data_IF_497465105070
#
_entry.id   IF_497465105070
#
_cell.length_a   1.000
_cell.length_b   1.000
_cell.length_c   1.000
_cell.angle_alpha   90.00
_cell.angle_beta   90.00
_cell.angle_gamma   90.00
#
_symmetry.space_group_name_H-M   'P 1'
#
loop_
_entity.id
_entity.type
_entity.pdbx_description
1 polymer ?
#
# COMPACT_ATOMS: atom_id res chain seq x y z
N UNK A 1 -39.82 -1.13 70.33
CA UNK A 1 -39.70 -0.36 71.41
C UNK A 1 -38.13 0.44 71.54
N UNK A 2 -38.30 1.50 71.04
CA UNK A 2 -36.61 2.60 71.72
C UNK A 2 -35.59 1.96 70.01
N UNK A 3 -34.82 2.96 69.81
CA UNK A 3 -35.20 3.93 68.74
C UNK A 3 -34.23 4.36 68.47
N UNK A 4 -34.22 5.44 67.41
CA UNK A 4 -33.16 6.28 66.91
C UNK A 4 -32.09 7.28 67.61
N UNK A 5 -31.56 7.35 66.75
CA UNK A 5 -30.83 8.73 67.01
C UNK A 5 -29.35 8.81 66.79
N UNK A 6 -28.91 9.52 65.69
CA UNK A 6 -28.16 10.46 65.36
C UNK A 6 -27.10 11.05 65.87
N UNK A 7 -25.75 10.73 64.68
CA UNK A 7 -24.99 12.69 64.85
C UNK A 7 -24.39 12.80 63.84
N UNK A 8 -24.01 14.02 63.60
CA UNK A 8 -23.27 14.71 62.08
C UNK A 8 -22.19 15.15 62.78
N UNK A 9 -21.25 14.99 61.73
CA UNK A 9 -20.24 15.86 61.44
C UNK A 9 -19.33 15.84 62.38
N UNK A 10 -17.86 16.56 62.14
CA UNK A 10 -17.49 17.57 61.40
C UNK A 10 -16.12 18.02 61.54
N UNK A 11 -15.15 18.17 60.46
CA UNK A 11 -14.35 18.70 60.35
C UNK A 11 -12.86 17.92 60.80
N UNK A 12 -11.47 18.58 59.93
CA UNK A 12 -11.51 19.56 59.10
C UNK A 12 -9.72 18.50 58.60
N UNK A 13 -9.43 19.14 57.10
CA UNK A 13 -8.59 19.95 56.69
C UNK A 13 -6.93 18.92 57.18
N UNK A 14 -6.31 18.49 55.99
CA UNK A 14 -5.25 18.97 54.76
C UNK A 14 -4.56 18.68 54.36
N UNK A 15 -4.89 18.45 52.94
CA UNK A 15 -3.57 18.28 51.86
C UNK A 15 -2.64 16.91 51.91
N UNK A 16 -2.23 16.65 51.16
CA UNK A 16 -1.01 16.30 49.96
C UNK A 16 -0.70 15.82 48.77
N UNK A 17 -1.52 16.43 47.50
CA UNK A 17 -0.61 15.95 46.51
C UNK A 17 -0.87 14.33 45.93
N UNK A 18 -1.65 14.07 45.48
CA UNK A 18 -0.84 12.69 43.83
C UNK A 18 -1.48 13.27 42.60
N UNK A 19 -0.87 14.18 41.63
CA UNK A 19 -1.63 14.35 40.40
C UNK A 19 -1.57 13.05 39.39
N UNK A 20 -3.23 12.78 39.26
CA UNK A 20 -3.31 11.67 38.27
C UNK A 20 -3.79 12.79 36.93
N UNK A 21 -3.03 13.04 35.84
CA UNK A 21 -3.73 13.19 35.11
C UNK A 21 -4.37 12.31 33.96
N UNK A 22 -5.64 12.12 33.76
CA UNK A 22 -5.89 11.31 32.94
C UNK A 22 -6.22 11.60 31.58
N UNK A 23 -5.13 11.55 31.12
CA UNK A 23 -5.39 12.11 29.37
C UNK A 23 -6.00 10.67 28.96
N UNK A 24 -7.02 11.59 28.24
CA UNK A 24 -8.32 10.45 27.04
C UNK A 24 -7.52 11.27 25.95
N UNK A 25 -6.66 9.92 25.52
CA UNK A 25 -6.53 9.64 23.93
C UNK A 25 -7.99 9.39 23.18
N UNK A 26 -8.36 10.19 22.66
CA UNK A 26 -9.50 10.33 21.72
C UNK A 26 -8.49 9.85 20.16
N UNK A 27 -8.37 9.25 19.55
CA UNK A 27 -7.32 9.07 18.37
C UNK A 27 -8.54 8.97 17.63
N UNK A 28 -8.64 9.90 16.99
CA UNK A 28 -9.57 10.13 16.02
C UNK A 28 -9.17 9.56 14.05
N UNK A 29 -9.37 8.33 13.85
CA UNK A 29 -9.43 8.06 12.58
C UNK A 29 -9.63 9.05 11.49
N UNK A 30 -8.78 9.79 11.42
CA UNK A 30 -9.12 10.40 10.33
C UNK A 30 -9.15 9.09 9.32
N UNK A 31 -10.06 8.99 8.33
CA UNK A 31 -10.09 8.21 7.34
C UNK A 31 -9.53 9.00 5.96
N UNK A 32 -8.25 8.34 5.90
CA UNK A 32 -7.45 9.11 4.66
C UNK A 32 -8.21 8.29 3.63
N UNK A 33 -9.30 8.53 2.77
CA UNK A 33 -9.53 8.25 1.61
C UNK A 33 -8.27 8.35 0.51
N UNK A 34 -7.81 8.20 0.30
CA UNK A 34 -6.58 7.79 -0.55
C UNK A 34 -7.41 7.66 -1.79
N UNK A 35 -7.94 8.89 -2.62
CA UNK A 35 -8.48 8.95 -3.55
C UNK A 35 -6.82 8.51 -4.76
N UNK A 36 -7.25 6.88 -4.94
CA UNK A 36 -6.34 6.73 -6.30
C UNK A 36 -6.47 7.38 -7.44
N UNK A 37 -5.98 8.79 -7.56
CA UNK A 37 -6.18 8.97 -9.45
C UNK A 37 -5.65 7.62 -10.12
N UNK A 38 -6.24 8.02 -11.46
CA UNK A 38 -5.90 7.20 -12.23
C UNK A 38 -4.66 6.50 -12.26
N UNK A 39 -4.57 5.01 -12.82
CA UNK A 39 -3.48 4.36 -12.96
C UNK A 39 -2.03 4.85 -13.44
N UNK A 40 -1.70 5.26 -12.57
CA UNK A 40 -0.06 5.63 -12.70
C UNK A 40 1.24 4.88 -13.16
N UNK A 41 1.46 4.74 -14.52
CA UNK A 41 2.17 4.22 -15.09
C UNK A 41 3.59 3.81 -13.67
N UNK A 42 4.30 3.18 -13.38
CA UNK A 42 5.68 3.12 -12.89
C UNK A 42 6.31 4.19 -12.59
N UNK A 43 6.69 4.67 -11.87
CA UNK A 43 7.99 5.53 -11.99
C UNK A 43 8.95 4.95 -12.61
N UNK A 44 9.86 5.44 -13.44
CA UNK A 44 11.15 5.57 -14.23
C UNK A 44 12.01 4.15 -12.91
N UNK A 45 12.13 5.15 -11.89
CA UNK A 45 13.05 4.19 -10.72
C UNK A 45 12.11 3.97 -9.70
N UNK A 46 12.63 2.65 -9.00
CA UNK A 46 11.70 2.35 -7.74
C UNK A 46 12.82 2.21 -6.90
N UNK A 47 13.26 2.05 -5.61
CA UNK A 47 13.70 1.98 -4.75
C UNK A 47 13.18 0.87 -3.39
N UNK A 48 13.65 0.15 -3.02
CA UNK A 48 12.81 -0.84 -2.04
C UNK A 48 13.91 -1.29 -0.79
N UNK A 49 14.03 -1.88 0.40
CA UNK A 49 14.58 -2.83 1.01
C UNK A 49 13.82 -4.00 1.27
N UNK A 50 14.00 -4.77 1.27
CA UNK A 50 14.02 -6.28 1.27
C UNK A 50 14.24 -7.62 2.30
N UNK A 51 14.00 -8.09 2.91
CA UNK A 51 15.12 -8.65 3.90
C UNK A 51 15.17 -10.56 3.06
N UNK A 52 15.93 -10.82 3.58
CA UNK A 52 16.57 -12.00 3.11
C UNK A 52 15.60 -13.31 2.90
N UNK A 53 15.38 -13.64 1.70
CA UNK A 53 14.81 -14.63 1.80
C UNK A 53 13.35 -14.26 1.90
N UNK A 54 12.52 -12.75 2.06
CA UNK A 54 11.40 -12.74 1.62
C UNK A 54 10.98 -12.40 -0.18
N UNK A 55 9.81 -12.47 -0.22
CA UNK A 55 9.20 -12.13 -1.53
C UNK A 55 8.19 -10.59 -1.41
N UNK A 56 8.29 -9.70 -2.10
CA UNK A 56 7.53 -8.29 -1.89
C UNK A 56 6.96 -8.28 -3.72
N UNK A 57 5.77 -7.42 -3.11
CA UNK A 57 5.18 -6.94 -4.30
C UNK A 57 6.01 -5.29 -4.83
N UNK A 58 6.54 -5.28 -5.79
CA UNK A 58 7.96 -4.09 -6.47
C UNK A 58 6.66 -3.08 -6.52
N UNK A 59 5.60 -3.56 -6.97
CA UNK A 59 4.55 -3.02 -7.88
C UNK A 59 3.53 -2.99 -7.99
N UNK A 60 2.08 -2.75 -8.01
CA UNK A 60 1.20 -3.76 -8.40
C UNK A 60 0.17 -2.57 -9.21
N UNK A 61 -0.47 -3.15 -10.16
CA UNK A 61 -1.29 -2.37 -11.32
C UNK A 61 -2.38 -2.56 -11.82
N UNK A 62 -3.97 -2.42 -11.70
CA UNK A 62 -4.57 -3.20 -12.51
C UNK A 62 -5.07 -2.01 -13.64
N UNK A 63 -5.75 -2.67 -14.93
CA UNK A 63 -5.59 -1.98 -16.24
C UNK A 63 -6.95 -1.59 -16.75
N UNK A 64 -7.88 -0.36 -16.59
CA UNK A 64 -8.49 -0.28 -16.31
C UNK A 64 -8.90 1.14 -16.25
N UNK A 65 -9.86 1.73 -17.44
CA UNK A 65 -10.09 2.81 -18.07
C UNK A 65 -10.95 4.04 -16.84
N UNK A 66 -10.76 5.04 -16.70
CA UNK A 66 -11.92 5.79 -16.20
C UNK A 66 -13.39 5.77 -16.35
N UNK A 67 -13.49 4.97 -17.23
CA UNK A 67 -15.29 4.59 -17.89
C UNK A 67 -14.95 3.05 -17.66
N UNK A 68 -14.95 2.90 -16.70
CA UNK A 68 -14.76 1.35 -16.24
C UNK A 68 -14.81 0.34 -17.13
N UNK A 69 -13.54 0.24 -18.43
CA UNK A 69 -13.60 -0.41 -19.32
C UNK A 69 -12.35 -1.14 -18.91
N UNK A 70 -12.59 -1.86 -19.37
CA UNK A 70 -10.86 -3.18 -19.14
C UNK A 70 -10.19 -2.71 -20.33
N UNK A 71 -8.96 -2.07 -19.95
CA UNK A 71 -7.86 -1.95 -20.82
C UNK A 71 -6.66 -2.48 -21.73
N UNK A 72 -7.49 -4.18 -21.53
CA UNK A 72 -6.56 -5.27 -21.97
C UNK A 72 -5.24 -5.80 -20.73
N UNK A 73 -4.64 -6.85 -20.61
CA UNK A 73 -3.35 -7.76 -19.82
C UNK A 73 -2.98 -6.65 -20.15
N UNK A 74 -1.53 -6.10 -19.54
CA UNK A 74 -0.48 -5.87 -19.17
C UNK A 74 0.54 -7.00 -19.48
N UNK A 75 1.48 -6.18 -20.55
CA UNK A 75 2.92 -7.23 -20.55
C UNK A 75 4.06 -7.20 -19.48
N UNK A 76 5.14 -7.90 -19.72
CA UNK A 76 6.17 -8.25 -18.82
C UNK A 76 7.29 -8.51 -19.60
N UNK A 77 8.60 -7.96 -19.40
CA UNK A 77 9.97 -7.85 -19.89
C UNK A 77 10.69 -7.78 -18.87
N UNK A 78 11.57 -8.67 -18.61
CA UNK A 78 12.59 -8.68 -17.48
C UNK A 78 14.03 -8.64 -18.43
N UNK A 79 14.40 -7.43 -18.53
CA UNK A 79 15.44 -6.74 -19.56
C UNK A 79 17.38 -6.96 -19.00
N UNK A 80 17.37 -7.19 -17.29
CA UNK A 80 18.61 -8.14 -17.06
C UNK A 80 17.86 -8.73 -15.63
N UNK A 81 18.37 -9.81 -15.18
CA UNK A 81 18.23 -10.62 -14.33
C UNK A 81 19.13 -9.54 -12.89
N UNK A 82 18.11 -10.34 -12.13
CA UNK A 82 19.32 -10.02 -10.49
C UNK A 82 19.67 -10.48 -10.26
N UNK A 83 20.93 -10.59 -8.99
CA UNK A 83 21.70 -11.31 -9.06
C UNK A 83 22.26 -11.78 -7.38
N UNK A 84 20.95 -10.95 -6.70
CA UNK A 84 20.66 -11.17 -5.30
C UNK A 84 19.41 -12.32 -5.26
N UNK A 85 18.35 -12.38 -6.09
CA UNK A 85 17.15 -12.31 -5.98
C UNK A 85 16.48 -13.08 -7.70
N UNK A 86 15.25 -13.17 -7.30
CA UNK A 86 14.56 -13.18 -8.70
C UNK A 86 13.30 -12.09 -8.95
N UNK A 87 12.96 -12.15 -9.88
CA UNK A 87 11.84 -10.80 -10.70
C UNK A 87 11.20 -11.86 -11.25
N UNK A 88 9.45 -11.65 -10.93
CA UNK A 88 8.67 -12.50 -11.76
C UNK A 88 7.20 -11.21 -11.88
N UNK A 89 6.35 -11.42 -12.78
CA UNK A 89 5.26 -10.82 -13.18
C UNK A 89 3.98 -11.75 -12.78
N UNK A 90 2.94 -11.67 -12.02
CA UNK A 90 1.92 -12.08 -12.35
C UNK A 90 0.61 -11.31 -12.31
N UNK A 91 0.05 -12.10 -13.64
CA UNK A 91 -1.04 -11.71 -13.84
C UNK A 91 -2.21 -11.77 -12.94
N UNK A 92 -2.80 -10.82 -12.84
CA UNK A 92 -3.98 -10.77 -11.28
C UNK A 92 -5.86 -10.43 -12.63
N UNK A 93 -6.25 -10.77 -11.32
CA UNK A 93 -8.17 -10.31 -12.07
C UNK A 93 -8.13 -9.37 -10.62
N UNK A 94 -7.99 -8.33 -10.82
CA UNK A 94 -8.52 -7.43 -9.59
C UNK A 94 -9.76 -7.22 -9.24
N UNK A 95 -10.13 -7.20 -8.17
CA UNK A 95 -11.61 -6.55 -7.88
C UNK A 95 -11.73 -5.34 -7.43
N UNK A 96 -12.11 -4.49 -8.08
CA UNK A 96 -12.45 -3.30 -7.47
C UNK A 96 -12.85 -2.60 -6.05
N UNK A 97 -12.04 -2.30 -5.20
CA UNK A 97 -12.91 -1.92 -3.67
C UNK A 97 -13.91 -1.21 -3.73
N UNK A 98 -15.33 -1.59 -2.70
CA UNK A 98 -16.15 -1.10 -2.18
C UNK A 98 -15.66 0.77 -2.08
N UNK A 99 -16.85 1.41 -2.63
CA UNK A 99 -16.11 2.90 -2.21
C UNK A 99 -15.54 3.48 -3.64
N UNK A 100 -14.59 3.27 -4.16
CA UNK A 100 -13.85 3.68 -5.57
C UNK A 100 -14.84 3.42 -6.69
N UNK A 101 -14.20 3.99 -7.60
CA UNK A 101 -15.20 4.29 -9.35
C UNK A 101 -14.84 2.78 -9.70
N UNK A 102 -16.13 2.41 -10.30
CA UNK A 102 -16.20 0.89 -10.70
C UNK A 102 -15.90 -0.36 -9.75
N UNK A 103 -16.53 0.06 -8.51
CA UNK A 103 -16.62 -0.60 -7.44
C UNK A 103 -17.12 -1.62 -7.96
N UNK A 104 -16.86 -3.37 -7.60
CA UNK A 104 -16.95 -4.68 -7.41
C UNK A 104 -16.60 -5.12 -8.64
N UNK A 105 -16.65 -4.31 -9.53
CA UNK A 105 -16.01 -4.83 -11.03
C UNK A 105 -14.40 -6.08 -11.14
N UNK A 106 -14.09 -6.46 -12.04
CA UNK A 106 -13.03 -7.34 -12.12
C UNK A 106 -12.02 -6.73 -13.20
N UNK A 107 -11.25 -6.34 -13.17
CA UNK A 107 -10.07 -5.56 -14.44
C UNK A 107 -8.79 -6.79 -14.28
N UNK A 108 -8.73 -6.91 -15.83
CA UNK A 108 -6.82 -7.63 -15.99
C UNK A 108 -5.55 -6.41 -15.09
N UNK A 109 -5.02 -7.08 -14.55
CA UNK A 109 -4.05 -6.16 -13.63
C UNK A 109 -2.27 -7.21 -13.66
N UNK A 110 -1.88 -6.45 -13.10
CA UNK A 110 -0.23 -6.80 -12.81
C UNK A 110 0.26 -6.67 -11.30
N UNK A 111 1.34 -7.76 -10.64
CA UNK A 111 1.83 -7.73 -9.80
C UNK A 111 3.40 -7.89 -10.78
N UNK A 112 4.17 -7.08 -10.22
CA UNK A 112 5.75 -7.08 -10.42
C UNK A 112 6.11 -8.00 -8.75
N UNK A 113 6.80 -8.74 -9.09
CA UNK A 113 7.31 -9.37 -7.40
C UNK A 113 8.94 -9.64 -7.55
N UNK A 114 9.52 -9.26 -6.47
CA UNK A 114 11.30 -9.11 -6.11
C UNK A 114 11.08 -10.54 -4.81
N UNK A 115 11.88 -11.77 -5.45
CA UNK A 115 12.15 -12.52 -4.53
C UNK A 115 13.55 -12.64 -3.83
N UNK A 116 13.69 -12.44 -2.97
CA UNK A 116 14.96 -12.14 -2.07
C UNK A 116 15.63 -13.47 -1.78
N UNK A 117 16.83 -13.68 -2.32
CA UNK A 117 17.42 -14.41 -1.96
C UNK A 117 18.15 -14.71 -0.68
N UNK A 118 19.55 -15.28 -0.42
CA UNK A 118 19.49 -15.54 1.65
C UNK A 118 20.44 -15.12 1.46
N UNK A 119 21.37 -13.67 0.55
CA UNK A 119 22.34 -13.03 0.83
C UNK A 119 22.18 -11.49 0.56
N UNK A 120 23.09 -10.55 1.72
CA UNK A 120 22.52 -8.97 1.64
C UNK A 120 23.44 -8.41 0.62
N UNK A 121 22.82 -7.11 0.49
CA UNK A 121 23.64 -6.39 -0.82
C UNK A 121 22.63 -5.40 -1.16
N UNK A 122 23.17 -5.48 -2.63
CA UNK A 122 22.12 -4.37 -3.45
C UNK A 122 22.13 -4.74 -4.75
N UNK A 123 20.85 -5.09 -4.97
CA UNK A 123 20.22 -5.54 -6.79
C UNK A 123 19.88 -4.26 -7.44
N UNK A 124 20.66 -4.33 -8.95
CA UNK A 124 19.49 -3.35 -9.62
C UNK A 124 19.41 -3.81 -10.63
N UNK A 125 17.77 -3.98 -10.45
CA UNK A 125 17.43 -4.59 -11.66
C UNK A 125 16.82 -3.73 -12.76
N UNK A 126 16.75 -4.10 -14.01
CA UNK A 126 15.64 -3.42 -15.02
C UNK A 126 14.71 -4.45 -15.46
N UNK A 127 13.29 -3.81 -15.73
CA UNK A 127 12.36 -4.53 -16.28
C UNK A 127 11.29 -3.33 -16.91
N UNK A 128 10.78 -3.99 -18.31
CA UNK A 128 9.68 -3.78 -19.33
C UNK A 128 7.78 -3.43 -18.62
N UNK A 129 7.36 -2.79 -18.55
CA UNK A 129 5.66 -3.32 -18.61
C UNK A 129 5.16 -2.22 -20.12
N UNK A 130 4.07 -2.99 -20.44
CA UNK A 130 3.30 -2.97 -21.29
C UNK A 130 1.98 -2.19 -20.75
N UNK A 131 1.59 -1.72 -21.25
CA UNK A 131 -0.43 -0.98 -21.00
C UNK A 131 -1.14 -0.99 -22.29
N UNK A 132 -1.88 -1.61 -22.88
CA UNK A 132 -2.62 -1.67 -23.67
C UNK A 132 -3.87 -0.23 -23.31
N UNK A 133 -4.05 0.12 -23.71
CA UNK A 133 -5.10 1.79 -23.37
C UNK A 133 -5.93 1.66 -24.75
N UNK A 134 -7.20 2.17 -24.06
CA UNK A 134 -8.29 2.20 -24.77
C UNK A 134 -8.27 2.99 -25.94
N UNK A 135 -8.77 2.30 -27.36
CA UNK A 135 -8.44 3.03 -28.67
C UNK A 135 -9.13 4.83 -29.04
N UNK A 136 -8.17 5.04 -28.84
CA UNK A 136 -8.68 6.54 -29.08
C UNK A 136 -8.09 7.85 -27.64
N UNK A 137 -7.63 7.24 -26.99
CA UNK A 137 -6.64 7.90 -25.83
C UNK A 137 -5.54 8.88 -26.77
N UNK A 138 -5.45 10.08 -26.82
CA UNK A 138 -4.82 11.48 -27.28
C UNK A 138 -3.26 11.48 -26.73
N UNK A 139 -3.00 10.64 -25.73
CA UNK A 139 -1.40 11.18 -25.10
C UNK A 139 -0.62 9.79 -26.02
N UNK A 140 0.57 10.34 -26.16
CA UNK A 140 1.74 9.70 -26.44
C UNK A 140 2.10 8.82 -25.92
N UNK A 141 2.50 6.91 -25.27
CA UNK A 141 2.56 6.64 -26.77
C UNK A 141 2.01 5.15 -25.99
N UNK A 142 1.61 4.28 -26.68
CA UNK A 142 1.50 2.92 -26.41
C UNK A 142 3.21 2.24 -26.14
N UNK A 143 4.00 2.91 -25.50
CA UNK A 143 5.79 2.60 -25.08
C UNK A 143 5.71 1.73 -24.21
N UNK A 144 6.26 0.12 -24.02
CA UNK A 144 6.59 -0.30 -22.99
C UNK A 144 7.44 1.09 -22.34
N UNK A 145 7.08 0.80 -20.56
CA UNK A 145 7.57 1.57 -19.72
C UNK A 145 9.40 1.01 -19.08
N UNK A 146 10.25 1.43 -19.23
CA UNK A 146 11.53 0.74 -18.40
C UNK A 146 11.19 1.50 -17.23
N UNK A 147 11.78 0.39 -16.47
CA UNK A 147 11.41 0.74 -15.01
C UNK A 147 13.34 0.34 -14.54
N UNK A 148 13.86 1.01 -13.75
CA UNK A 148 15.23 0.22 -12.64
C UNK A 148 14.55 0.07 -11.53
N UNK A 149 14.88 -0.83 -11.00
CA UNK A 149 14.31 -0.98 -9.62
C UNK A 149 15.36 -1.17 -8.91
N UNK A 150 16.25 -0.34 -7.97
CA UNK A 150 17.34 -0.68 -6.83
C UNK A 150 16.66 -1.43 -5.86
N UNK A 151 17.10 -2.58 -5.37
CA UNK A 151 16.85 -3.55 -4.66
C UNK A 151 17.89 -3.83 -3.13
N UNK A 152 17.37 -3.50 -1.85
CA UNK A 152 18.15 -3.50 -0.53
C UNK A 152 17.82 -4.77 -0.04
N UNK A 153 18.99 -5.47 -0.04
CA UNK A 153 18.66 -6.93 0.49
C UNK A 153 19.62 -6.84 2.09
N UNK A 154 18.78 -7.11 3.06
CA UNK A 154 18.86 -7.08 4.41
C UNK A 154 18.61 -8.19 5.33
#
# INVERSE_FOLDING_TARGET
>A
MDTAITARATSRRRNVWRAGCVVLFVIGWLGIGAAFGQAAYPPASIEITVPAGEKVAIWVQPNYSALCRSLGQPTFQLDSAPALGEVSAEWIDYTVPAGQRCETMRFPGMIVWYQAGKVAGTDVVTWTVGFPREFTSRMPSTGDHHVTTTVVVQ
#
